data_IF_990355636037
#
_entry.id   IF_990355636037
#
_cell.length_a   1.000
_cell.length_b   1.000
_cell.length_c   1.000
_cell.angle_alpha   90.00
_cell.angle_beta   90.00
_cell.angle_gamma   90.00
#
_symmetry.space_group_name_H-M   'P 1'
#
loop_
_entity.id
_entity.type
_entity.pdbx_description
1 polymer ?
#
# COMPACT_ATOMS: atom_id res chain seq x y z
N UNK A 1 -9.24 12.63 -12.10
CA UNK A 1 -8.61 13.88 -11.73
C UNK A 1 -9.00 15.29 -11.35
N UNK A 2 -9.43 15.44 -12.89
CA UNK A 2 -10.19 17.37 -13.06
C UNK A 2 -11.69 17.44 -12.22
N UNK A 3 -12.34 16.31 -12.45
CA UNK A 3 -13.62 16.50 -11.66
C UNK A 3 -13.55 16.51 -10.13
N UNK A 4 -12.57 15.63 -9.55
CA UNK A 4 -12.26 16.01 -7.82
C UNK A 4 -11.59 17.03 -7.46
N UNK A 5 -10.82 17.71 -8.56
CA UNK A 5 -9.94 18.75 -8.47
C UNK A 5 -11.03 20.03 -8.55
N UNK A 6 -11.76 19.90 -9.24
CA UNK A 6 -13.03 20.90 -9.38
C UNK A 6 -13.76 21.11 -8.25
N UNK A 7 -14.49 19.72 -7.61
CA UNK A 7 -15.32 19.79 -6.64
C UNK A 7 -14.14 19.84 -4.95
N UNK A 8 -13.29 20.03 -5.23
CA UNK A 8 -12.61 20.74 -4.33
C UNK A 8 -11.70 22.19 -3.68
N UNK A 9 -12.19 22.01 -5.01
CA UNK A 9 -12.24 24.00 -5.41
C UNK A 9 -12.99 24.42 -5.12
N UNK A 10 -14.83 23.92 -4.69
CA UNK A 10 -15.49 24.54 -5.18
C UNK A 10 -16.00 25.28 -6.54
N UNK A 11 -15.41 24.54 -7.68
CA UNK A 11 -15.61 25.08 -8.69
C UNK A 11 -16.58 24.18 -9.42
N UNK A 12 -17.40 24.90 -10.79
CA UNK A 12 -18.58 24.44 -11.53
C UNK A 12 -17.68 23.07 -12.34
N UNK A 13 -18.30 21.79 -11.92
CA UNK A 13 -18.48 21.20 -12.92
C UNK A 13 -18.20 21.70 -14.53
N UNK A 14 -18.09 20.73 -15.64
CA UNK A 14 -17.96 20.97 -16.80
C UNK A 14 -19.25 21.31 -18.07
N UNK A 15 -19.35 21.80 -18.42
CA UNK A 15 -21.06 21.69 -18.81
C UNK A 15 -20.75 20.32 -19.65
N UNK A 16 -22.18 19.95 -19.35
CA UNK A 16 -22.74 19.02 -19.63
C UNK A 16 -22.51 17.67 -18.49
N UNK A 17 -21.61 17.99 -17.67
CA UNK A 17 -21.10 16.83 -16.62
C UNK A 17 -22.29 16.98 -14.96
N UNK A 18 -23.30 15.90 -14.82
CA UNK A 18 -23.89 16.05 -13.67
C UNK A 18 -23.04 15.30 -12.93
N UNK A 19 -23.78 15.87 -11.24
CA UNK A 19 -23.31 15.22 -9.71
C UNK A 19 -22.99 13.82 -10.30
N UNK A 20 -23.83 13.01 -10.57
CA UNK A 20 -24.16 11.69 -10.95
C UNK A 20 -23.65 10.90 -11.77
N UNK A 21 -22.94 11.89 -12.92
CA UNK A 21 -21.83 11.36 -13.39
C UNK A 21 -20.84 11.65 -13.12
N UNK A 22 -20.67 12.74 -12.45
CA UNK A 22 -19.41 12.77 -11.66
C UNK A 22 -18.82 11.22 -10.70
N UNK A 23 -19.98 11.05 -9.85
CA UNK A 23 -20.12 9.82 -9.08
C UNK A 23 -20.06 8.63 -9.61
N UNK A 24 -20.31 8.53 -11.08
CA UNK A 24 -20.14 7.22 -11.75
C UNK A 24 -18.68 7.36 -12.35
N UNK A 25 -17.91 8.67 -13.00
CA UNK A 25 -16.47 8.36 -13.09
C UNK A 25 -15.68 7.93 -12.00
N UNK A 26 -15.84 8.46 -10.88
CA UNK A 26 -15.08 8.02 -9.23
C UNK A 26 -15.23 6.73 -9.03
N UNK A 27 -16.56 6.02 -9.53
CA UNK A 27 -16.66 4.78 -9.17
C UNK A 27 -15.88 4.09 -10.12
N UNK A 28 -16.17 4.10 -11.50
CA UNK A 28 -15.49 3.63 -12.26
C UNK A 28 -14.02 3.65 -12.49
N UNK A 29 -13.34 4.61 -11.93
CA UNK A 29 -11.89 4.87 -11.69
C UNK A 29 -11.55 3.96 -10.54
N UNK A 30 -12.24 4.04 -9.35
CA UNK A 30 -12.03 3.02 -8.72
C UNK A 30 -11.90 1.68 -9.16
N UNK A 31 -12.84 1.39 -9.58
CA UNK A 31 -13.24 -0.19 -10.34
C UNK A 31 -11.85 -0.48 -10.94
N UNK A 32 -12.03 0.36 -12.16
CA UNK A 32 -10.56 0.17 -12.75
C UNK A 32 -9.27 0.18 -12.21
N UNK A 33 -8.94 0.96 -11.04
CA UNK A 33 -7.74 0.87 -10.44
C UNK A 33 -7.66 -0.78 -9.89
N UNK A 34 -8.53 -1.00 -8.63
CA UNK A 34 -8.55 -2.12 -8.16
C UNK A 34 -8.82 -3.20 -9.23
N UNK A 35 -9.17 -3.00 -10.25
CA UNK A 35 -9.50 -4.49 -11.19
C UNK A 35 -8.69 -4.64 -12.53
N UNK A 36 -8.31 -3.16 -12.99
CA UNK A 36 -7.50 -3.21 -13.66
C UNK A 36 -5.89 -3.34 -13.82
N UNK A 37 -5.71 -2.43 -12.34
CA UNK A 37 -4.10 -2.23 -12.36
C UNK A 37 -3.66 -3.18 -11.00
N UNK A 38 -4.68 -3.49 -10.61
CA UNK A 38 -4.21 -4.21 -9.33
C UNK A 38 -5.63 -5.64 -9.40
N UNK A 39 -5.28 -6.58 -10.45
CA UNK A 39 -5.95 -8.04 -10.46
C UNK A 39 -5.70 -8.59 -9.17
N UNK A 40 -6.48 -8.22 -8.62
CA UNK A 40 -7.04 -9.24 -7.11
C UNK A 40 -8.30 -9.68 -6.69
N UNK A 41 -9.16 -9.47 -7.28
CA UNK A 41 -10.43 -10.06 -7.26
C UNK A 41 -10.38 -11.45 -8.28
N UNK A 42 -10.66 -12.33 -7.75
CA UNK A 42 -11.20 -13.65 -8.68
C UNK A 42 -10.48 -14.77 -9.38
N UNK A 43 -9.45 -15.48 -9.14
CA UNK A 43 -10.30 -17.21 -8.47
C UNK A 43 -9.25 -17.56 -7.34
N UNK A 44 -9.91 -18.36 -6.88
CA UNK A 44 -9.35 -19.54 -5.50
C UNK A 44 -8.77 -20.42 -5.90
N UNK A 45 -7.44 -19.52 -6.74
CA UNK A 45 -6.33 -20.48 -7.32
C UNK A 45 -4.64 -19.71 -6.50
N UNK A 46 -4.21 -20.41 -6.69
CA UNK A 46 -2.27 -20.35 -5.87
C UNK A 46 -1.71 -19.46 -7.12
N UNK A 47 -2.47 -19.65 -8.39
CA UNK A 47 -1.30 -18.53 -8.96
C UNK A 47 -2.02 -17.09 -8.92
N UNK A 48 -3.19 -16.49 -8.52
CA UNK A 48 -3.43 -15.70 -8.36
C UNK A 48 -2.84 -14.73 -7.08
N UNK A 49 -2.42 -15.77 -5.92
CA UNK A 49 -1.68 -15.30 -4.76
C UNK A 49 -0.29 -15.14 -5.41
N UNK A 50 0.38 -15.36 -6.04
CA UNK A 50 1.34 -15.55 -6.03
C UNK A 50 1.61 -14.04 -7.01
N UNK A 51 0.90 -14.07 -8.04
CA UNK A 51 0.56 -12.68 -8.72
C UNK A 51 0.45 -11.45 -7.78
N UNK A 52 -0.53 -12.02 -6.96
CA UNK A 52 -0.31 -10.29 -6.25
C UNK A 52 0.84 -9.98 -4.93
N UNK A 53 1.71 -11.31 -4.94
CA UNK A 53 2.64 -10.99 -4.24
C UNK A 53 4.05 -10.69 -5.08
N UNK A 54 4.23 -10.81 -5.93
CA UNK A 54 5.08 -10.51 -7.31
C UNK A 54 4.74 -9.20 -7.61
N UNK A 55 3.57 -8.75 -7.49
CA UNK A 55 3.30 -6.91 -7.79
C UNK A 55 3.67 -6.23 -7.05
N UNK A 56 2.78 -6.91 -5.32
CA UNK A 56 3.79 -6.15 -4.07
C UNK A 56 5.06 -5.95 -3.77
N UNK A 57 6.08 -6.68 -4.59
CA UNK A 57 7.31 -6.76 -4.51
C UNK A 57 7.90 -6.21 -5.73
N UNK A 58 7.32 -5.93 -6.64
CA UNK A 58 8.30 -5.28 -7.45
C UNK A 58 7.57 -3.86 -7.37
N UNK A 59 6.56 -3.38 -6.90
CA UNK A 59 5.64 -2.12 -6.43
C UNK A 59 6.28 -1.49 -5.44
N UNK A 60 5.99 -2.04 -4.29
CA UNK A 60 6.17 -1.44 -2.62
C UNK A 60 7.51 -2.04 -2.52
N UNK A 61 8.43 -3.23 -2.64
CA UNK A 61 9.06 -4.36 -1.63
C UNK A 61 10.22 -3.51 -1.66
N UNK A 62 10.64 -2.36 -2.63
CA UNK A 62 11.62 -1.47 -2.09
C UNK A 62 11.47 -0.79 -0.96
N UNK A 63 10.27 0.04 -1.01
CA UNK A 63 10.15 1.30 -0.12
C UNK A 63 9.46 0.62 1.40
N UNK A 64 9.07 -0.95 1.53
CA UNK A 64 8.87 -1.66 2.49
C UNK A 64 10.26 -1.99 3.27
N UNK A 65 11.36 -2.44 2.15
CA UNK A 65 12.36 -2.71 2.54
C UNK A 65 13.36 -1.29 3.57
N UNK A 66 13.03 -0.04 3.00
CA UNK A 66 13.30 0.95 3.97
C UNK A 66 12.90 1.27 5.31
N UNK A 67 11.31 1.51 5.37
CA UNK A 67 10.37 0.79 6.61
C UNK A 67 10.97 -0.05 7.37
N UNK A 68 10.97 -1.59 6.70
CA UNK A 68 11.83 -2.37 7.87
C UNK A 68 12.88 -2.11 8.55
N UNK A 69 13.81 -1.68 7.89
CA UNK A 69 15.75 -1.55 8.15
C UNK A 69 15.52 -0.31 9.41
N UNK A 70 14.58 0.89 9.19
CA UNK A 70 14.55 1.49 10.06
C UNK A 70 13.79 0.93 11.26
N UNK A 71 13.05 0.04 11.56
CA UNK A 71 12.19 -0.42 12.44
C UNK A 71 13.05 -1.19 13.12
N UNK A 72 14.26 -2.29 11.83
CA UNK A 72 14.55 -3.41 12.89
C UNK A 72 16.26 -2.45 13.38
N UNK A 73 16.10 -1.34 13.08
CA UNK A 73 17.45 -0.55 13.63
C UNK A 73 17.03 -0.26 15.23
N UNK A 74 15.93 0.19 14.92
CA UNK A 74 15.05 0.74 16.45
C UNK A 74 14.66 -0.23 17.34
N UNK A 75 14.47 -1.81 16.89
CA UNK A 75 14.92 -2.79 17.66
C UNK A 75 16.18 -3.29 18.52
N UNK A 76 17.58 -3.11 17.05
CA UNK A 76 18.29 -3.75 17.28
C UNK A 76 19.29 -2.66 18.58
N UNK A 77 19.44 -1.60 17.95
CA UNK A 77 19.98 -0.49 18.65
C UNK A 77 19.37 -0.02 19.46
N UNK A 78 19.39 0.45 20.39
CA UNK A 78 19.17 1.20 21.72
C UNK A 78 19.69 2.41 21.66
N UNK A 79 20.40 2.77 20.90
CA UNK A 79 21.16 4.48 20.61
C UNK A 79 20.40 5.04 19.29
N UNK A 80 20.20 4.47 18.25
CA UNK A 80 19.13 4.82 17.47
C UNK A 80 18.28 5.65 17.67
N UNK A 81 18.39 7.25 17.47
CA UNK A 81 18.23 8.49 18.10
C UNK A 81 17.05 8.71 16.81
N UNK A 82 16.88 8.26 16.03
CA UNK A 82 15.60 8.45 14.81
C UNK A 82 14.07 7.94 15.54
N UNK A 83 13.41 9.02 15.76
CA UNK A 83 12.20 8.92 16.43
C UNK A 83 11.27 8.91 15.20
N UNK A 84 11.00 9.33 13.92
CA UNK A 84 10.54 9.37 13.31
C UNK A 84 10.95 9.50 11.97
N UNK A 85 10.27 8.82 10.44
CA UNK A 85 10.74 9.31 9.27
C UNK A 85 9.10 9.92 8.31
N UNK A 86 8.89 10.87 7.58
CA UNK A 86 8.24 11.41 7.11
C UNK A 86 8.51 11.04 5.49
N UNK A 87 7.53 10.47 4.75
CA UNK A 87 7.50 10.18 3.59
C UNK A 87 6.38 10.90 3.07
N UNK A 88 6.54 11.81 1.61
CA UNK A 88 5.27 12.88 1.01
C UNK A 88 5.17 11.81 -0.31
N UNK A 89 4.02 10.93 -0.67
CA UNK A 89 3.98 10.29 -1.73
C UNK A 89 2.69 10.51 -2.24
N UNK A 90 2.27 9.94 -3.60
CA UNK A 90 1.24 10.09 -4.23
C UNK A 90 -0.28 9.03 -3.75
N UNK A 91 -1.53 9.12 -3.99
CA UNK A 91 -2.42 7.76 -3.87
C UNK A 91 -1.93 7.00 -4.49
N UNK A 92 -1.24 7.21 -5.62
CA UNK A 92 -0.43 5.85 -6.27
C UNK A 92 0.64 5.29 -5.60
N UNK A 93 1.03 5.69 -4.51
CA UNK A 93 1.85 4.96 -3.00
C UNK A 93 1.12 4.64 -1.90
N UNK A 94 0.68 5.18 -1.70
CA UNK A 94 -0.69 4.94 -0.23
C UNK A 94 -1.44 3.54 -0.53
N UNK A 95 -1.81 3.53 -1.93
CA UNK A 95 -3.14 2.28 -2.02
C UNK A 95 -1.90 0.86 -2.45
N UNK A 96 -1.40 1.05 -3.18
CA UNK A 96 -0.50 -0.68 -3.49
C UNK A 96 -0.11 -0.56 -1.95
N UNK A 97 0.61 0.39 -0.87
CA UNK A 97 1.14 0.10 0.10
C UNK A 97 0.05 -0.44 1.29
N UNK A 98 -0.67 0.04 1.48
CA UNK A 98 -2.15 -0.77 2.20
C UNK A 98 -2.34 -2.26 1.30
N UNK A 99 -2.44 -1.93 0.48
CA UNK A 99 -2.51 -3.68 -0.75
C UNK A 99 -1.42 -4.06 0.12
N UNK A 100 -0.52 -4.36 -0.22
CA UNK A 100 0.73 -4.98 0.37
C UNK A 100 0.96 -5.54 1.43
N UNK A 101 0.07 -4.35 2.46
CA UNK A 101 0.27 -5.38 3.93
C UNK A 101 -1.13 -5.79 4.37
N UNK A 102 -2.24 -5.85 2.77
CA UNK A 102 -2.82 -7.12 3.26
C UNK A 102 -4.50 -6.02 3.53
N UNK A 103 -4.45 -4.73 3.19
CA UNK A 103 -5.30 -3.88 3.73
C UNK A 103 -6.03 -3.39 2.41
N UNK A 104 -6.03 -3.91 1.48
CA UNK A 104 -6.14 -3.50 0.35
C UNK A 104 -7.68 -3.63 -0.17
N UNK A 105 -8.81 -4.29 1.36
CA UNK A 105 -10.17 -4.55 0.87
C UNK A 105 -10.37 -2.59 0.51
N UNK A 106 -10.09 -1.96 -0.48
CA UNK A 106 -10.27 -0.87 -0.68
C UNK A 106 -11.43 -0.22 -1.19
N UNK A 107 -12.22 -0.73 -0.70
CA UNK A 107 -13.94 -0.80 -0.75
C UNK A 107 -14.30 -0.29 0.42
N UNK A 108 -13.49 -0.10 1.42
CA UNK A 108 -14.12 0.33 3.08
C UNK A 108 -13.23 1.81 2.89
N UNK A 109 -12.11 2.03 2.40
CA UNK A 109 -11.65 3.20 2.57
C UNK A 109 -12.02 4.19 1.34
N UNK A 110 -11.91 3.70 0.30
CA UNK A 110 -12.06 4.55 -0.74
C UNK A 110 -11.31 5.49 -1.50
N UNK A 111 -11.28 5.61 -2.72
CA UNK A 111 -9.42 6.73 -2.85
C UNK A 111 -9.37 7.51 -2.28
N UNK A 112 -7.39 7.65 -1.76
CA UNK A 112 -7.25 8.51 -1.15
C UNK A 112 -7.33 10.26 -0.58
N UNK A 113 -8.28 10.41 0.08
CA UNK A 113 -8.75 12.19 0.03
C UNK A 113 -7.09 12.69 -0.11
N UNK A 114 -7.18 13.94 -0.37
CA UNK A 114 -6.21 15.03 -0.16
C UNK A 114 -5.68 15.18 1.23
N UNK A 115 -4.82 15.23 1.46
CA UNK A 115 -4.09 15.27 3.00
C UNK A 115 -4.04 13.73 4.09
N UNK A 116 -4.38 12.79 2.67
CA UNK A 116 -4.68 11.25 3.76
C UNK A 116 -2.99 10.77 3.88
N UNK A 117 -2.95 10.29 4.80
CA UNK A 117 -2.34 9.68 5.40
C UNK A 117 -2.22 7.94 6.21
N UNK A 118 -1.06 7.24 6.32
CA UNK A 118 -0.49 6.47 6.84
C UNK A 118 0.50 6.28 8.09
N UNK A 119 0.17 6.15 9.04
CA UNK A 119 1.24 6.02 10.19
C UNK A 119 1.12 4.64 10.49
N UNK A 120 2.50 4.32 10.42
CA UNK A 120 3.13 2.50 10.88
C UNK A 120 4.20 3.36 12.52
N UNK A 121 3.46 2.51 13.27
CA UNK A 121 4.25 2.91 14.65
C UNK A 121 4.78 1.76 15.00
N UNK A 122 6.20 1.79 15.56
CA UNK A 122 6.71 0.39 16.54
C UNK A 122 6.48 0.91 18.03
N UNK A 123 5.62 -0.12 18.58
CA UNK A 123 5.19 0.18 19.82
C UNK A 123 5.89 -0.70 21.03
N UNK A 124 6.52 -0.46 22.03
CA UNK A 124 7.06 -0.94 22.58
C UNK A 124 5.87 -1.80 24.26
N UNK A 125 5.82 -3.38 24.91
CA UNK A 125 4.76 -3.29 26.58
C UNK A 125 5.26 -2.69 27.12
N UNK A 126 5.13 -2.04 28.01
CA UNK A 126 5.36 -1.39 28.86
C UNK A 126 5.01 -2.11 30.67
N UNK A 127 4.13 -3.60 30.34
CA UNK A 127 4.04 -4.22 31.16
C UNK A 127 5.02 -4.75 31.76
N UNK A 128 5.67 -4.27 33.27
CA UNK A 128 6.64 -4.84 34.07
C UNK A 128 6.62 -6.12 34.54
N UNK A 129 6.04 -6.93 34.02
CA UNK A 129 5.25 -8.30 34.43
C UNK A 129 5.62 -9.35 33.04
N UNK A 130 5.58 -8.74 32.04
CA UNK A 130 6.32 -9.45 31.11
C UNK A 130 7.13 -9.02 30.13
N UNK A 131 7.62 -9.73 29.40
CA UNK A 131 9.64 -9.43 28.85
C UNK A 131 8.81 -8.27 27.86
N UNK A 132 10.15 -7.72 28.61
CA UNK A 132 10.38 -6.08 28.05
C UNK A 132 10.54 -5.94 26.91
N UNK A 133 10.93 -6.81 26.22
CA UNK A 133 11.33 -6.83 24.70
C UNK A 133 10.40 -7.49 23.62
N UNK A 134 8.73 -7.12 23.86
CA UNK A 134 7.95 -7.16 23.07
C UNK A 134 7.68 -5.94 22.12
N UNK A 135 7.74 -6.27 20.81
CA UNK A 135 7.56 -5.16 19.92
C UNK A 135 6.31 -5.42 19.39
N UNK A 136 5.04 -4.81 18.67
CA UNK A 136 3.96 -4.41 18.24
C UNK A 136 4.36 -3.51 17.27
N UNK A 137 3.21 -3.73 16.08
CA UNK A 137 3.47 -2.90 15.05
C UNK A 137 1.86 -2.24 14.80
N UNK A 138 1.72 -0.95 15.04
CA UNK A 138 0.03 -0.42 14.79
C UNK A 138 0.37 0.22 13.57
N UNK A 139 -1.18 -0.06 12.88
CA UNK A 139 -0.86 0.51 11.39
C UNK A 139 -2.01 1.48 11.53
N UNK A 140 -2.03 3.11 11.05
CA UNK A 140 -3.33 3.78 11.34
C UNK A 140 -3.21 4.16 9.57
N UNK A 141 -4.57 4.31 9.37
CA UNK A 141 -4.84 4.84 7.92
C UNK A 141 -5.95 6.34 8.68
N UNK A 142 -5.58 7.20 7.84
CA UNK A 142 -6.52 8.75 8.48
C UNK A 142 -7.11 9.09 9.86
N UNK A 143 -5.60 8.62 10.91
CA UNK A 143 -6.15 8.12 12.13
C UNK A 143 -6.94 7.37 12.76
N UNK A 144 -7.47 6.49 12.03
CA UNK A 144 -8.20 5.10 12.35
C UNK A 144 -7.10 3.95 12.61
N UNK A 145 -6.94 3.53 13.43
CA UNK A 145 -6.37 1.75 13.47
C UNK A 145 -7.08 0.92 12.60
N UNK A 146 -6.23 0.26 11.60
CA UNK A 146 -6.44 -0.79 10.81
C UNK A 146 -5.76 -1.77 11.32
N UNK A 147 -4.81 -1.99 11.80
CA UNK A 147 -3.82 -3.08 12.69
C UNK A 147 -3.02 -2.79 13.62
N UNK A 148 -3.15 -4.24 14.57
CA UNK A 148 -2.24 -4.24 15.19
C UNK A 148 -1.66 -5.62 15.91
N UNK A 149 -0.48 -5.55 15.72
CA UNK A 149 0.12 -6.85 15.53
C UNK A 149 1.27 -7.29 16.03
N UNK A 150 2.01 -8.37 16.63
CA UNK A 150 3.13 -8.66 16.71
C UNK A 150 4.52 -8.32 16.24
N UNK A 151 5.75 -7.59 16.53
CA UNK A 151 6.20 -7.43 15.34
C UNK A 151 6.76 -8.76 14.62
N UNK A 152 7.49 -9.65 15.24
CA UNK A 152 7.72 -10.60 14.06
C UNK A 152 6.82 -11.51 13.53
N UNK A 153 5.37 -11.26 13.62
CA UNK A 153 4.55 -11.50 12.37
C UNK A 153 4.27 -10.52 11.66
N UNK A 154 4.56 -9.07 11.88
CA UNK A 154 4.89 -7.94 10.49
C UNK A 154 6.03 -8.52 9.65
N UNK A 155 7.31 -8.59 10.39
CA UNK A 155 8.37 -9.01 9.68
C UNK A 155 8.16 -10.22 9.17
N UNK A 156 7.90 -10.97 9.36
CA UNK A 156 7.36 -12.91 8.59
C UNK A 156 6.14 -12.21 7.31
N UNK A 157 5.50 -11.21 7.40
CA UNK A 157 4.51 -10.59 6.13
C UNK A 157 5.28 -9.47 5.18
N UNK A 158 5.86 -8.96 5.80
CA UNK A 158 6.78 -7.67 5.22
C UNK A 158 8.26 -8.61 4.44
N UNK A 159 8.69 -9.09 4.86
CA UNK A 159 9.96 -10.00 4.48
C UNK A 159 10.14 -10.80 2.92
N UNK A 160 8.42 -11.10 3.12
CA UNK A 160 8.31 -12.22 2.21
C UNK A 160 7.88 -11.25 0.72
N UNK A 161 7.33 -9.44 1.17
CA UNK A 161 7.14 -8.75 0.38
C UNK A 161 8.58 -8.12 -0.37
N UNK A 162 10.00 -8.46 0.41
CA UNK A 162 11.01 -7.84 -0.22
C UNK A 162 12.15 -8.46 -1.53
N UNK A 163 12.09 -7.58 -2.55
CA UNK A 163 12.36 -8.34 -3.78
C UNK A 163 14.42 -8.40 -3.14
N UNK A 164 14.61 -10.01 -3.73
CA UNK A 164 16.17 -10.33 -3.29
C UNK A 164 17.16 -9.55 -4.28
N UNK A 165 16.44 -9.72 -5.66
CA UNK A 165 17.29 -8.45 -6.87
C UNK A 165 16.62 -7.84 -7.68
N UNK A 166 15.69 -6.44 -6.95
CA UNK A 166 14.94 -5.72 -7.80
C UNK A 166 14.93 -5.34 -9.26
N UNK A 167 16.16 -5.62 -9.92
CA UNK A 167 16.51 -5.52 -11.22
C UNK A 167 16.49 -6.68 -11.91
N UNK A 168 16.80 -7.61 -11.27
CA UNK A 168 16.83 -9.14 -11.89
C UNK A 168 14.92 -9.53 -12.09
N UNK A 169 14.57 -9.19 -10.96
CA UNK A 169 12.77 -9.39 -11.04
C UNK A 169 11.94 -8.69 -11.65
N UNK A 170 12.54 -7.32 -11.86
CA UNK A 170 11.54 -6.69 -12.57
C UNK A 170 11.57 -7.06 -14.83
N UNK A 171 12.61 -8.00 -14.69
CA UNK A 171 12.91 -8.73 -16.25
C UNK A 171 11.65 -9.54 -16.58
N UNK A 172 11.17 -8.69 -17.29
CA UNK A 172 10.30 -9.42 -18.25
C UNK A 172 10.42 -10.63 -18.68
N UNK A 173 10.56 -12.23 -18.30
CA UNK A 173 10.57 -13.15 -18.30
C UNK A 173 9.61 -13.43 -20.06
N UNK A 174 9.88 -13.61 -20.91
CA UNK A 174 8.66 -13.63 -22.47
C UNK A 174 8.69 -14.83 -22.16
N UNK A 175 7.61 -15.68 -22.05
CA UNK A 175 7.13 -17.19 -22.49
C UNK A 175 6.40 -16.63 -23.87
N UNK A 176 5.74 -15.77 -24.01
CA UNK A 176 4.85 -15.45 -25.16
C UNK A 176 5.28 -14.44 -25.91
N UNK A 177 5.91 -14.56 -27.14
CA UNK A 177 5.58 -13.05 -27.97
C UNK A 177 4.61 -12.26 -28.09
N UNK A 178 5.43 -10.85 -27.67
CA UNK A 178 4.01 -9.96 -27.72
C UNK A 178 3.73 -10.02 -29.32
N UNK A 179 1.91 -9.96 -29.47
CA UNK A 179 1.82 -10.00 -30.95
C UNK A 179 2.18 -8.73 -31.52
N UNK A 180 2.92 -7.91 -32.51
CA UNK A 180 2.97 -7.20 -33.13
C UNK A 180 2.09 -6.47 -33.79
N UNK A 181 1.40 -5.65 -33.36
CA UNK A 181 -0.02 -4.65 -33.60
C UNK A 181 0.96 -3.72 -34.44
N UNK A 182 0.79 -3.84 -35.65
CA UNK A 182 1.03 -3.35 -36.44
C UNK A 182 0.43 -2.29 -36.71
N UNK A 183 0.24 -0.78 -36.23
CA UNK A 183 -0.60 0.22 -36.11
C UNK A 183 -0.12 1.16 -37.45
#
# INVERSE_FOLDING_TARGET
DEIKCRQAMDKPLPEGVTDDMAEQINKLTEWMFFNGHYILKDTVDDVTSANRRELARLAMGRFLSEILNDIQQKVNDNNNQKVASLYTAHDTSIIPLMEALGHGEVFEYGWPLLGSNMIIELCQDTNEHQDKDKYWIRILFNNKQIDLLPYEKWLMNVAQLIPTNFDQECIAHSKHPIPDYNW
#
